data_IF_927486727122
#
_entry.id   IF_927486727122
#
_cell.length_a   1.000
_cell.length_b   1.000
_cell.length_c   1.000
_cell.angle_alpha   90.00
_cell.angle_beta   90.00
_cell.angle_gamma   90.00
#
_symmetry.space_group_name_H-M   'P 1'
#
loop_
_entity.id
_entity.type
_entity.pdbx_description
1 polymer ?
#
# COMPACT_ATOMS: atom_id res chain seq x y z
N UNK A 1 40.05 2.83 -12.04
CA UNK A 1 39.84 3.85 -10.69
C UNK A 1 40.21 3.28 -9.29
N UNK A 2 40.19 1.96 -8.97
CA UNK A 2 39.83 1.34 -7.73
C UNK A 2 40.96 0.64 -7.20
N UNK A 3 41.94 0.22 -8.20
CA UNK A 3 43.29 0.02 -7.36
C UNK A 3 44.16 0.89 -7.41
N UNK A 4 44.15 2.43 -7.67
CA UNK A 4 44.33 3.70 -7.02
C UNK A 4 44.60 4.08 -6.02
N UNK A 5 43.01 3.53 -5.09
CA UNK A 5 42.40 3.57 -4.02
C UNK A 5 43.42 2.62 -3.11
N UNK A 6 43.93 1.74 -3.36
CA UNK A 6 44.22 0.74 -2.76
C UNK A 6 46.08 0.95 -2.06
N UNK A 7 46.41 1.88 -2.97
CA UNK A 7 47.79 2.23 -3.18
C UNK A 7 48.13 3.56 -2.43
N UNK A 8 47.07 3.96 -2.38
CA UNK A 8 46.57 5.38 -1.51
C UNK A 8 46.43 5.10 0.15
N UNK A 9 45.64 4.19 0.22
CA UNK A 9 45.22 3.67 1.50
C UNK A 9 45.08 2.27 1.52
N UNK A 10 45.84 1.98 2.47
CA UNK A 10 45.79 0.06 2.31
C UNK A 10 44.70 -0.64 2.64
N UNK A 11 43.33 -1.39 2.01
CA UNK A 11 42.35 -1.55 1.90
C UNK A 11 41.71 -1.01 1.15
N UNK A 12 41.73 0.50 1.04
CA UNK A 12 40.86 1.33 0.63
C UNK A 12 39.72 1.09 -0.10
N UNK A 13 40.28 0.46 -1.33
CA UNK A 13 39.36 -0.26 -2.80
C UNK A 13 38.06 -0.98 -1.92
N UNK A 14 38.62 -2.15 -1.14
CA UNK A 14 37.97 -2.62 -0.13
C UNK A 14 36.90 -2.12 0.83
N UNK A 15 37.70 -1.30 1.59
CA UNK A 15 36.27 -0.66 2.36
C UNK A 15 35.00 0.19 1.44
N UNK A 16 35.55 0.83 0.45
CA UNK A 16 34.80 1.10 -0.42
C UNK A 16 33.91 0.70 -1.03
N UNK A 17 34.12 -0.92 -1.73
CA UNK A 17 33.21 -2.02 -2.21
C UNK A 17 32.14 -2.83 -0.85
N UNK A 18 32.76 -2.64 0.09
CA UNK A 18 31.95 -3.10 1.14
C UNK A 18 30.76 -2.04 1.80
N UNK A 19 31.24 -0.51 1.51
CA UNK A 19 30.31 0.29 1.86
C UNK A 19 29.32 0.68 1.13
N UNK A 20 29.65 0.28 -0.59
CA UNK A 20 28.58 -0.04 -1.72
C UNK A 20 28.04 -1.18 -1.69
N UNK A 21 28.23 -2.33 -0.86
CA UNK A 21 27.59 -3.62 -0.64
C UNK A 21 26.72 -2.96 0.31
N UNK A 22 26.73 -2.66 1.43
CA UNK A 22 26.31 -2.04 3.26
C UNK A 22 24.88 -1.60 2.13
N UNK A 23 25.15 -0.08 1.58
CA UNK A 23 24.42 0.51 1.00
C UNK A 23 22.98 -0.06 0.42
N UNK A 24 23.63 -1.06 -0.90
CA UNK A 24 23.03 -1.74 -1.71
C UNK A 24 22.45 -2.23 -1.13
N UNK A 25 22.70 -3.06 0.22
CA UNK A 25 21.98 -4.82 0.42
C UNK A 25 20.79 -3.35 2.00
N UNK A 26 21.04 -2.42 2.31
CA UNK A 26 19.72 -1.36 3.19
C UNK A 26 19.10 -0.91 2.02
N UNK A 27 19.30 -0.40 0.83
CA UNK A 27 18.50 -0.13 0.01
C UNK A 27 17.14 -1.30 -0.61
N UNK A 28 18.02 -2.43 -0.79
CA UNK A 28 17.15 -3.20 -1.36
C UNK A 28 16.15 -3.84 0.08
N UNK A 29 16.60 -3.77 1.39
CA UNK A 29 16.08 -4.05 2.13
C UNK A 29 14.84 -3.36 2.53
N UNK A 30 14.80 -1.98 2.54
CA UNK A 30 13.67 -1.32 2.63
C UNK A 30 12.82 -1.14 1.20
N UNK A 31 13.09 -1.50 -0.03
CA UNK A 31 12.23 -1.39 -1.01
C UNK A 31 11.67 -2.77 -0.76
N UNK A 32 11.89 -4.21 -0.38
CA UNK A 32 11.50 -5.46 0.57
C UNK A 32 10.40 -4.73 1.62
N UNK A 33 11.07 -4.33 2.17
CA UNK A 33 9.54 -4.22 3.50
C UNK A 33 8.56 -2.93 2.61
N UNK A 34 8.57 -1.92 2.27
CA UNK A 34 7.72 -1.37 1.52
C UNK A 34 6.82 -2.18 0.69
N UNK A 35 7.73 -3.15 -0.20
CA UNK A 35 6.44 -4.28 -1.18
C UNK A 35 5.41 -4.91 -0.41
N UNK A 36 6.15 -5.38 1.03
CA UNK A 36 5.34 -6.38 1.85
C UNK A 36 4.39 -5.79 2.39
N UNK A 37 4.87 -4.74 3.25
CA UNK A 37 4.38 -3.58 3.21
C UNK A 37 2.46 -3.28 2.92
N UNK A 38 3.27 -2.90 1.65
CA UNK A 38 2.03 -2.10 1.05
C UNK A 38 0.53 -3.60 0.89
N UNK A 39 1.66 -4.78 0.55
CA UNK A 39 0.83 -5.89 0.36
C UNK A 39 0.10 -6.02 1.41
N UNK A 40 0.35 -6.21 2.61
CA UNK A 40 -0.13 -6.70 4.11
C UNK A 40 -1.37 -5.67 4.10
N UNK A 41 -1.27 -4.32 4.18
CA UNK A 41 -2.00 -3.55 4.39
C UNK A 41 -3.24 -3.60 3.27
N UNK A 42 -2.84 -3.90 2.24
CA UNK A 42 -3.86 -4.12 1.24
C UNK A 42 -4.83 -5.38 1.34
N UNK A 43 -3.99 -6.25 2.04
CA UNK A 43 -5.09 -7.84 2.40
C UNK A 43 -6.06 -7.82 3.55
N UNK A 44 -5.25 -6.94 4.30
CA UNK A 44 -6.13 -6.43 5.67
C UNK A 44 -7.27 -5.52 5.59
N UNK A 45 -7.18 -4.72 4.64
CA UNK A 45 -8.40 -3.80 4.08
C UNK A 45 -9.41 -4.70 3.53
N UNK A 46 -9.26 -5.42 2.81
CA UNK A 46 -10.20 -6.58 1.98
C UNK A 46 -10.61 -7.19 3.48
N UNK A 47 -9.76 -7.87 3.82
CA UNK A 47 -10.39 -8.93 5.23
C UNK A 47 -11.46 -7.70 6.04
N UNK A 48 -11.18 -6.71 6.49
CA UNK A 48 -12.13 -5.83 7.41
C UNK A 48 -13.21 -5.52 6.06
N UNK A 49 -13.39 -5.22 5.24
CA UNK A 49 -14.53 -5.40 4.27
C UNK A 49 -15.32 -6.04 4.14
N UNK A 50 -14.68 -7.50 4.38
CA UNK A 50 -15.58 -9.00 4.60
C UNK A 50 -16.40 -8.61 5.30
N UNK A 51 -15.39 -8.57 6.97
CA UNK A 51 -15.89 -8.98 8.08
C UNK A 51 -17.47 -7.85 8.36
N UNK A 52 -17.11 -6.44 7.67
CA UNK A 52 -18.54 -5.43 7.75
C UNK A 52 -19.64 -5.63 7.20
N UNK A 53 -18.98 -6.55 5.80
CA UNK A 53 -20.04 -6.92 4.82
C UNK A 53 -20.87 -8.19 5.73
N UNK A 54 -20.33 -9.14 6.00
CA UNK A 54 -20.83 -10.42 6.65
C UNK A 54 -21.55 -9.53 7.88
N UNK A 55 -20.96 -8.81 8.52
CA UNK A 55 -22.03 -8.01 9.63
C UNK A 55 -23.22 -7.37 9.23
N UNK A 56 -23.56 -6.71 8.25
CA UNK A 56 -24.61 -5.65 7.79
C UNK A 56 -25.51 -6.46 7.01
N UNK A 57 -25.16 -8.01 6.37
CA UNK A 57 -25.92 -8.72 5.88
C UNK A 57 -26.65 -9.81 7.12
N UNK A 58 -26.08 -10.09 8.09
CA UNK A 58 -26.40 -10.79 9.06
C UNK A 58 -27.17 -9.99 9.81
N UNK A 59 -26.84 -8.88 10.26
CA UNK A 59 -28.18 -7.49 11.26
C UNK A 59 -28.90 -7.37 10.20
N UNK A 60 -28.93 -7.27 8.76
CA UNK A 60 -30.24 -6.64 7.87
C UNK A 60 -30.49 -8.15 8.29
N UNK A 61 -30.89 -9.12 8.14
CA UNK A 61 -31.15 -10.32 8.19
C UNK A 61 -31.91 -10.48 9.36
N UNK A 62 -31.57 -10.52 10.21
CA UNK A 62 -32.42 -10.33 11.80
C UNK A 62 -32.96 -9.44 12.16
N UNK A 63 -33.33 -8.37 11.63
CA UNK A 63 -33.89 -7.19 11.88
C UNK A 63 -35.28 -7.45 11.21
N UNK A 64 -35.40 -8.39 9.57
CA UNK A 64 -36.38 -8.25 8.57
C UNK A 64 -36.98 -9.31 9.42
N UNK A 65 -36.75 -10.75 10.23
CA UNK A 65 -37.10 -11.63 10.83
C UNK A 65 -38.16 -11.24 11.91
N UNK A 66 -37.48 -9.88 12.48
CA UNK A 66 -38.45 -9.38 13.73
C UNK A 66 -39.42 -8.41 13.46
N UNK A 67 -39.80 -8.25 11.89
CA UNK A 67 -40.53 -7.56 11.63
C UNK A 67 -40.31 -6.30 11.22
N UNK A 68 -39.08 -5.66 11.37
CA UNK A 68 -38.81 -4.15 11.00
C UNK A 68 -38.13 -4.47 9.55
N UNK A 69 -38.94 -4.43 8.75
CA UNK A 69 -38.41 -4.77 6.69
C UNK A 69 -38.08 -3.29 6.63
N UNK A 70 -38.53 -2.27 7.04
CA UNK A 70 -38.09 -0.86 6.85
C UNK A 70 -36.93 -0.05 6.90
N UNK A 71 -36.70 -0.14 8.53
CA UNK A 71 -35.46 -0.63 9.23
C UNK A 71 -33.83 -1.33 8.51
N UNK A 72 -34.35 -2.61 8.28
CA UNK A 72 -33.49 -3.42 7.72
C UNK A 72 -33.27 -3.66 6.80
N UNK A 73 -33.70 -2.89 5.67
CA UNK A 73 -33.68 -2.76 4.32
C UNK A 73 -32.53 -1.13 4.14
N UNK A 74 -33.50 -0.08 5.38
CA UNK A 74 -31.85 0.66 4.99
C UNK A 74 -31.12 0.45 5.84
N UNK A 75 -30.86 -0.16 6.47
CA UNK A 75 -29.21 -0.26 7.38
C UNK A 75 -28.45 -1.51 6.68
N UNK A 76 -28.92 -1.96 5.40
CA UNK A 76 -27.97 -3.11 4.71
C UNK A 76 -28.20 -2.43 3.25
N UNK A 77 -28.79 -1.15 3.09
CA UNK A 77 -28.62 -0.58 1.67
C UNK A 77 -27.43 0.47 1.95
N UNK A 78 -27.80 1.00 3.46
CA UNK A 78 -26.60 2.03 3.69
C UNK A 78 -25.25 1.24 4.00
N UNK A 79 -25.35 0.15 4.43
CA UNK A 79 -24.04 -0.52 4.57
C UNK A 79 -23.67 -0.88 3.31
N UNK A 80 -23.99 -1.84 2.16
CA UNK A 80 -24.08 -1.63 0.89
C UNK A 80 -23.28 -0.46 0.11
N UNK A 81 -23.81 0.37 0.46
CA UNK A 81 -23.36 1.95 -0.15
C UNK A 81 -22.25 2.11 0.17
N UNK A 82 -21.98 2.36 1.82
CA UNK A 82 -20.93 2.49 2.46
C UNK A 82 -20.04 1.65 1.91
N UNK A 83 -19.75 0.44 1.78
CA UNK A 83 -18.71 -0.21 1.27
C UNK A 83 -18.16 -0.11 -0.33
N UNK A 84 -18.87 0.02 -1.24
CA UNK A 84 -18.92 -0.40 -2.60
C UNK A 84 -18.60 1.44 -2.50
N UNK A 85 -18.91 2.15 -1.86
CA UNK A 85 -18.29 4.16 -1.75
C UNK A 85 -16.80 4.73 -1.57
N UNK A 86 -16.35 3.29 -0.29
CA UNK A 86 -14.74 3.16 -0.01
C UNK A 86 -14.25 2.88 -1.06
N UNK A 87 -14.89 1.24 -1.55
CA UNK A 87 -14.24 0.85 -2.70
C UNK A 87 -13.54 1.10 -4.04
N UNK A 88 -14.79 2.34 -4.44
CA UNK A 88 -14.73 3.49 -5.56
C UNK A 88 -13.62 4.08 -4.95
N UNK A 89 -13.48 5.16 -3.66
CA UNK A 89 -12.45 6.00 -3.24
C UNK A 89 -11.14 5.39 -2.89
N UNK A 90 -11.00 4.21 -2.56
CA UNK A 90 -9.79 3.91 -2.22
C UNK A 90 -8.80 3.36 -3.71
N UNK A 91 -10.14 2.97 -4.64
CA UNK A 91 -9.47 2.67 -5.88
C UNK A 91 -9.13 3.99 -6.91
N UNK A 92 -9.85 4.80 -6.69
CA UNK A 92 -9.55 6.51 -7.21
C UNK A 92 -7.99 6.80 -6.74
N UNK A 93 -7.90 7.03 -5.25
CA UNK A 93 -7.03 7.46 -4.55
C UNK A 93 -5.37 7.00 -4.88
N UNK A 94 -5.54 5.49 -4.98
CA UNK A 94 -4.31 4.70 -5.06
C UNK A 94 -3.92 4.92 -6.59
N UNK A 95 -4.98 5.38 -7.40
CA UNK A 95 -4.62 5.56 -9.01
C UNK A 95 -4.09 7.06 -9.38
N UNK A 96 -4.76 8.06 -8.80
CA UNK A 96 -4.65 9.36 -8.37
C UNK A 96 -2.60 9.58 -7.75
N UNK A 97 -2.33 8.76 -6.48
CA UNK A 97 -1.24 8.87 -6.04
C UNK A 97 -0.22 8.22 -6.86
N UNK A 98 -0.62 7.35 -8.20
CA UNK A 98 0.32 6.80 -9.17
C UNK A 98 0.90 7.47 -10.25
N UNK A 99 -0.04 8.46 -10.17
CA UNK A 99 -0.15 9.36 -11.69
C UNK A 99 0.45 10.50 -10.72
N UNK A 100 0.89 10.85 -9.49
CA UNK A 100 1.47 12.10 -9.22
C UNK A 100 2.81 11.74 -8.86
N UNK A 101 3.04 10.32 -8.48
CA UNK A 101 4.38 9.96 -8.31
C UNK A 101 5.29 9.79 -10.12
N UNK A 102 4.55 9.84 -11.12
CA UNK A 102 5.02 9.74 -12.42
C UNK A 102 4.71 10.72 -12.90
N UNK A 103 4.23 11.73 -12.78
CA UNK A 103 4.43 13.46 -12.77
C UNK A 103 5.75 13.66 -12.59
N UNK A 104 5.57 13.84 -11.06
CA UNK A 104 6.83 13.93 -10.67
C UNK A 104 8.23 13.61 -11.32
N UNK A 105 8.46 12.11 -11.15
CA UNK A 105 9.25 11.62 -11.63
C UNK A 105 9.56 11.93 -13.36
N UNK A 106 8.90 12.53 -14.17
CA UNK A 106 8.95 13.44 -15.36
C UNK A 106 9.42 14.62 -14.90
N UNK A 107 8.84 14.96 -14.44
CA UNK A 107 9.72 16.78 -13.93
C UNK A 107 10.98 16.59 -13.85
N UNK A 108 11.25 16.20 -12.69
CA UNK A 108 12.82 15.07 -12.22
C UNK A 108 13.67 15.16 -13.37
N UNK A 109 12.72 14.63 -14.22
CA UNK A 109 13.96 13.65 -15.82
C UNK A 109 13.95 15.15 -16.35
N UNK A 110 12.96 16.38 -16.99
CA UNK A 110 13.33 17.15 -17.32
C UNK A 110 14.04 18.37 -17.14
N UNK A 111 14.66 18.11 -15.31
CA UNK A 111 15.37 19.35 -15.04
C UNK A 111 17.04 18.48 -15.12
N UNK A 112 17.33 17.82 -15.35
CA UNK A 112 18.76 17.02 -15.74
C UNK A 112 19.16 17.27 -17.16
#
# INVERSE_FOLDING_TARGET
>A
MLAKFAEIIPNGADRILKMAENQSKHRQCIEKWAVVGGTILSHFGVACAMIIALGTLYFGSALIREGHTVSGSIFAGCGLVGLVTAFIYGTRSRREERKLRDQRNRELIRQK
#
